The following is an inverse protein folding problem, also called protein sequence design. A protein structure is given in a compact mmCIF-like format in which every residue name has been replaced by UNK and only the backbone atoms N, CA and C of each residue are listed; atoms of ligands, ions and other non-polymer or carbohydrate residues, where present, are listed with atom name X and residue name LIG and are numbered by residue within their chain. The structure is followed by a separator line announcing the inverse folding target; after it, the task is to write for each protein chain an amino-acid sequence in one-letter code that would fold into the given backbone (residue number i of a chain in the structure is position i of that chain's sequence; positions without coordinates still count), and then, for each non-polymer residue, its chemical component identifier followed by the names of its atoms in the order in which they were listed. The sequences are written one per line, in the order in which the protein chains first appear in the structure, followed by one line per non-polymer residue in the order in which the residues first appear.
data_IF_063862492192
#
_entry.id   IF_063862492192
#
_cell.length_a   1.000
_cell.length_b   1.000
_cell.length_c   1.000
_cell.angle_alpha   90.00
_cell.angle_beta   90.00
_cell.angle_gamma   90.00
#
_symmetry.space_group_name_H-M   'P 1'
#
loop_
_entity.id
_entity.type
_entity.pdbx_description
1 polymer ?
#
# COMPACT_ATOMS: atom_id res chain seq x y z
N UNK A 1 0.33 9.44 -29.69
CA UNK A 1 0.67 9.63 -28.06
C UNK A 1 1.15 8.23 -28.25
N UNK A 2 2.47 7.74 -28.30
CA UNK A 2 3.56 6.63 -28.41
C UNK A 2 4.30 6.72 -27.27
N UNK A 3 3.80 6.23 -25.95
CA UNK A 3 4.49 6.26 -24.59
C UNK A 3 5.35 5.16 -25.13
N UNK A 4 6.89 5.55 -25.68
CA UNK A 4 7.88 4.78 -25.74
C UNK A 4 9.37 5.14 -25.48
N UNK A 5 9.11 5.94 -24.33
CA UNK A 5 10.43 6.09 -23.59
C UNK A 5 10.22 5.54 -22.31
N UNK A 6 11.11 4.63 -22.56
CA UNK A 6 11.41 3.22 -21.57
C UNK A 6 11.67 3.37 -20.04
N UNK A 7 11.77 4.77 -19.78
CA UNK A 7 11.48 5.19 -18.20
C UNK A 7 10.14 4.45 -17.59
N UNK A 8 10.33 3.93 -16.71
CA UNK A 8 8.99 3.52 -15.22
C UNK A 8 8.24 4.97 -15.22
N UNK A 9 7.08 4.88 -15.41
CA UNK A 9 6.02 5.54 -14.72
C UNK A 9 5.20 5.26 -13.81
N UNK A 10 5.29 5.99 -12.74
CA UNK A 10 4.26 6.00 -11.81
C UNK A 10 3.03 6.64 -11.37
N UNK A 11 2.16 5.34 -10.94
CA UNK A 11 0.15 5.49 -10.93
C UNK A 11 0.04 5.77 -9.50
N UNK A 12 -0.62 6.17 -9.23
CA UNK A 12 -1.38 6.30 -7.92
C UNK A 12 -3.05 4.89 -8.13
N UNK A 13 -2.75 4.18 -7.42
CA UNK A 13 -4.14 3.25 -7.05
C UNK A 13 -4.60 3.47 -6.15
N UNK A 14 -6.35 3.30 -6.18
CA UNK A 14 -6.88 3.86 -4.98
C UNK A 14 -7.35 2.27 -4.95
N UNK A 15 -7.32 1.47 -3.99
CA UNK A 15 -7.90 0.55 -3.45
C UNK A 15 -9.14 0.38 -2.46
N UNK A 16 -9.69 -0.62 -1.88
CA UNK A 16 -11.10 -0.51 -1.18
C UNK A 16 -10.23 -0.33 0.18
N UNK A 17 -11.26 0.28 0.97
CA UNK A 17 -10.48 0.25 2.62
C UNK A 17 -9.93 -0.88 3.22
N UNK A 18 -9.16 -0.93 3.95
CA UNK A 18 -8.51 -2.32 4.24
C UNK A 18 -7.88 -3.48 3.58
N UNK A 19 -7.91 -3.29 2.30
CA UNK A 19 -7.53 -4.14 1.03
C UNK A 19 -5.98 -3.62 0.67
N UNK A 20 -5.37 -2.47 1.18
CA UNK A 20 -3.70 -2.22 0.80
C UNK A 20 -2.84 -3.11 0.96
N UNK A 21 -2.85 -3.85 2.32
CA UNK A 21 -1.89 -5.12 2.13
C UNK A 21 -2.37 -5.91 1.48
N UNK A 22 -3.73 -6.44 0.87
CA UNK A 22 -4.37 -7.56 -0.16
C UNK A 22 -3.27 -6.91 -1.72
N UNK A 23 -3.82 -5.61 -1.72
CA UNK A 23 -3.47 -5.00 -3.02
C UNK A 23 -1.76 -5.19 -3.30
N UNK A 24 -1.27 -4.49 -2.25
CA UNK A 24 0.44 -4.95 -2.47
C UNK A 24 1.00 -6.26 -2.44
N UNK A 25 0.15 -7.45 -1.47
CA UNK A 25 0.75 -8.70 -2.14
C UNK A 25 0.29 -9.35 -3.66
N UNK A 26 -0.82 -8.62 -3.88
CA UNK A 26 -1.24 -9.49 -5.11
C UNK A 26 -0.35 -8.61 -6.02
N UNK A 27 0.30 -7.23 -6.14
CA UNK A 27 1.14 -6.75 -6.83
C UNK A 27 2.57 -7.14 -6.83
N UNK A 28 2.79 -7.51 -5.43
CA UNK A 28 4.25 -8.20 -5.90
C UNK A 28 4.40 -9.47 -6.32
N UNK A 29 2.78 -10.46 -6.26
CA UNK A 29 3.26 -11.67 -6.89
C UNK A 29 3.17 -11.69 -9.09
N UNK A 30 2.56 -10.13 -9.12
CA UNK A 30 2.54 -10.12 -10.88
C UNK A 30 3.72 -9.22 -10.43
N UNK A 31 4.99 -9.16 -10.27
CA UNK A 31 6.23 -8.88 -10.58
C UNK A 31 5.87 -7.59 -10.34
N UNK A 32 4.95 -6.62 -10.02
CA UNK A 32 4.93 -5.17 -10.55
C UNK A 32 5.48 -4.37 -9.49
N UNK A 33 6.44 -3.20 -9.30
CA UNK A 33 7.03 -2.86 -8.55
C UNK A 33 5.87 -1.66 -7.71
N UNK A 34 5.65 -1.97 -6.48
CA UNK A 34 4.76 -1.20 -5.67
C UNK A 34 5.34 -0.54 -4.65
N UNK A 35 4.32 0.94 -3.84
CA UNK A 35 4.90 1.36 -2.65
C UNK A 35 3.64 1.42 -2.10
N UNK A 36 3.51 0.99 -0.92
CA UNK A 36 2.55 0.87 0.09
C UNK A 36 2.94 1.38 1.47
N UNK A 37 3.34 3.07 1.51
CA UNK A 37 3.22 3.35 2.63
C UNK A 37 2.78 3.03 3.86
N UNK A 38 3.06 1.98 4.28
CA UNK A 38 2.44 1.40 6.12
C UNK A 38 2.61 2.32 6.73
N UNK A 39 2.04 3.40 7.67
CA UNK A 39 1.71 4.10 8.41
C UNK A 39 1.54 3.26 10.04
N UNK A 40 2.38 2.97 10.74
CA UNK A 40 2.64 2.53 11.79
C UNK A 40 1.75 3.18 13.01
N UNK A 41 0.37 3.13 13.30
CA UNK A 41 -0.82 3.90 14.35
C UNK A 41 -0.91 3.19 15.31
N UNK A 42 -0.16 3.74 16.86
CA UNK A 42 -0.01 3.27 18.13
C UNK A 42 -1.65 3.99 18.35
N UNK A 43 -2.45 3.23 18.47
CA UNK A 43 -3.92 3.61 19.23
C UNK A 43 -3.80 3.32 20.04
N UNK A 44 -3.58 4.13 21.59
CA UNK A 44 -3.84 4.22 22.56
C UNK A 44 -5.99 4.19 22.69
N UNK A 45 -6.03 3.07 23.89
CA UNK A 45 -7.67 3.13 24.23
C UNK A 45 -7.63 3.22 25.49
N UNK A 46 -8.39 4.12 26.04
CA UNK A 46 -8.67 4.28 27.97
C UNK A 46 -8.42 3.91 28.50
N UNK A 47 -7.59 2.26 28.87
CA UNK A 47 -7.75 1.27 29.41
C UNK A 47 -6.29 0.39 29.13
N UNK A 48 -5.87 0.44 27.50
CA UNK A 48 -4.87 -0.66 27.55
C UNK A 48 -4.10 -0.20 26.22
N UNK A 49 -2.76 -0.43 25.95
CA UNK A 49 -2.42 0.22 24.59
C UNK A 49 -1.92 -1.09 23.94
N UNK A 50 -2.34 -1.28 22.81
CA UNK A 50 -2.67 -2.56 21.69
C UNK A 50 -1.73 -1.80 20.60
N UNK A 51 -0.81 -2.72 20.18
CA UNK A 51 -0.18 -2.57 18.88
C UNK A 51 -1.37 -2.68 18.07
N UNK A 52 -1.62 -2.24 16.95
CA UNK A 52 -2.59 -2.48 15.80
C UNK A 52 -1.62 -2.15 14.48
N UNK A 53 -1.25 -3.45 14.18
CA UNK A 53 -0.48 -3.50 13.15
C UNK A 53 -1.81 -3.44 11.57
N UNK A 54 -2.18 -1.62 11.13
CA UNK A 54 -3.06 -1.23 9.93
C UNK A 54 -2.02 -1.78 9.18
#
# INVERSE_FOLDING_TARGET
MSDVDGTPRWYAVRTRSRHEKLVRDRLAAEGIEHLLPTVFRLSQWKDRKKEIEM
#
